data_IF_428716012577
#
_entry.id   IF_428716012577
#
_cell.length_a   1.000
_cell.length_b   1.000
_cell.length_c   1.000
_cell.angle_alpha   90.00
_cell.angle_beta   90.00
_cell.angle_gamma   90.00
#
_symmetry.space_group_name_H-M   'P 1'
#
loop_
_entity.id
_entity.type
_entity.pdbx_description
1 polymer ?
#
# COMPACT_ATOMS: atom_id res chain seq x y z
N UNK A 1 27.10 24.06 30.55
CA UNK A 1 27.53 24.46 29.32
C UNK A 1 29.13 23.51 29.09
N UNK A 2 29.18 22.52 28.66
CA UNK A 2 30.36 21.96 28.20
C UNK A 2 30.98 22.55 26.84
N UNK A 3 32.01 22.89 26.31
CA UNK A 3 32.56 22.57 25.15
C UNK A 3 33.81 22.43 24.70
N UNK A 4 33.82 21.17 23.65
CA UNK A 4 34.62 20.77 23.35
C UNK A 4 35.24 20.57 21.85
N UNK A 5 36.38 21.49 21.64
CA UNK A 5 36.93 21.70 19.99
C UNK A 5 37.11 21.01 19.26
N UNK A 6 37.39 19.78 19.66
CA UNK A 6 37.68 18.50 18.84
C UNK A 6 36.80 17.72 18.66
N UNK A 7 37.11 16.25 18.48
CA UNK A 7 36.34 15.03 18.35
C UNK A 7 36.19 14.76 19.84
N UNK A 8 35.15 13.74 20.04
CA UNK A 8 35.20 13.27 21.40
C UNK A 8 35.00 11.49 21.01
N UNK A 9 35.50 10.45 21.97
CA UNK A 9 35.25 9.42 22.23
C UNK A 9 34.61 9.07 23.68
N UNK A 10 32.98 8.45 23.52
CA UNK A 10 32.44 7.94 24.72
C UNK A 10 32.66 6.72 25.05
N UNK A 11 33.20 6.45 25.42
CA UNK A 11 32.94 4.95 26.34
C UNK A 11 32.52 4.66 27.80
N UNK A 12 31.97 5.89 28.10
CA UNK A 12 31.38 5.94 29.48
C UNK A 12 30.48 6.71 29.41
N UNK A 13 29.81 7.40 30.33
CA UNK A 13 28.37 7.74 30.14
C UNK A 13 28.39 9.66 30.22
N UNK A 14 28.02 10.11 28.90
CA UNK A 14 27.92 11.63 28.92
C UNK A 14 25.88 11.98 29.15
N UNK A 15 26.11 12.32 29.94
CA UNK A 15 24.66 12.84 30.43
C UNK A 15 24.24 14.26 30.51
N UNK A 16 23.48 15.22 29.90
CA UNK A 16 22.98 16.12 30.13
C UNK A 16 22.04 17.09 30.16
N UNK A 17 21.08 16.23 31.29
CA UNK A 17 20.26 16.08 31.88
C UNK A 17 20.22 17.76 32.67
N UNK A 18 19.19 19.03 31.85
CA UNK A 18 19.05 20.14 32.11
C UNK A 18 20.37 20.88 31.51
N UNK A 19 21.51 20.88 31.04
CA UNK A 19 22.75 21.06 30.99
C UNK A 19 22.66 21.27 29.24
N UNK A 20 24.36 21.77 29.06
CA UNK A 20 24.26 21.84 27.43
C UNK A 20 25.84 20.95 27.43
N UNK A 21 25.85 20.37 25.98
CA UNK A 21 27.05 19.88 25.81
C UNK A 21 27.24 19.95 24.02
N UNK A 22 28.45 20.55 23.72
CA UNK A 22 29.10 21.31 22.34
C UNK A 22 29.89 20.85 21.84
N UNK A 23 30.27 20.16 21.18
CA UNK A 23 31.08 19.37 20.43
C UNK A 23 31.12 20.02 19.22
N UNK A 24 32.40 20.60 18.55
CA UNK A 24 32.75 21.24 17.61
C UNK A 24 33.06 20.06 16.22
N UNK A 25 33.83 19.11 16.96
CA UNK A 25 34.04 17.78 16.04
C UNK A 25 33.30 16.64 15.97
N UNK A 26 33.43 15.42 15.31
CA UNK A 26 32.53 14.70 15.73
C UNK A 26 32.79 13.25 16.79
N UNK A 27 31.82 12.67 16.87
CA UNK A 27 31.47 11.77 18.30
C UNK A 27 31.67 10.53 17.85
N UNK A 28 32.34 9.58 18.53
CA UNK A 28 32.35 7.99 18.64
C UNK A 28 32.00 7.69 20.37
N UNK A 29 30.30 7.07 19.88
CA UNK A 29 29.80 6.73 21.14
C UNK A 29 29.77 5.15 21.69
N UNK A 30 30.46 4.52 22.26
CA UNK A 30 30.84 3.31 22.45
C UNK A 30 29.58 2.84 23.74
N UNK A 31 29.48 4.25 24.62
CA UNK A 31 29.04 4.05 26.17
C UNK A 31 27.85 4.61 25.89
N UNK A 32 27.31 5.55 26.90
CA UNK A 32 25.76 6.13 27.00
C UNK A 32 25.87 7.66 26.58
N UNK A 33 24.92 8.56 25.76
CA UNK A 33 25.38 9.53 25.68
C UNK A 33 23.95 9.83 26.01
N UNK A 34 23.44 10.46 26.82
CA UNK A 34 21.88 10.92 27.70
C UNK A 34 22.20 12.69 27.39
N UNK A 35 20.67 12.94 27.06
CA UNK A 35 20.30 14.27 26.40
C UNK A 35 18.68 14.24 27.41
N UNK A 36 18.34 15.41 28.11
CA UNK A 36 17.06 15.32 29.34
C UNK A 36 17.16 16.66 29.54
N UNK A 37 15.33 16.64 29.72
CA UNK A 37 15.30 18.07 30.25
C UNK A 37 15.13 19.44 29.12
N UNK A 38 13.97 19.75 29.46
CA UNK A 38 14.05 20.85 28.85
C UNK A 38 15.21 21.84 28.29
N UNK A 39 16.09 22.10 29.17
CA UNK A 39 17.20 22.77 28.78
C UNK A 39 18.39 21.97 27.98
N UNK A 40 18.04 20.43 28.31
CA UNK A 40 19.03 19.67 27.83
C UNK A 40 19.51 19.72 26.64
N UNK A 41 20.60 20.27 26.12
CA UNK A 41 21.45 20.14 24.55
C UNK A 41 22.56 19.34 24.87
N UNK A 42 22.53 18.75 23.53
CA UNK A 42 23.60 17.95 23.07
C UNK A 42 23.62 18.32 21.33
N UNK A 43 24.97 19.10 21.03
CA UNK A 43 25.51 19.55 19.95
C UNK A 43 26.43 19.36 19.22
N UNK A 44 26.50 18.54 18.54
CA UNK A 44 27.99 18.02 17.50
C UNK A 44 27.94 18.23 16.31
N UNK A 45 29.17 18.99 16.10
CA UNK A 45 29.61 19.76 14.79
C UNK A 45 29.78 19.10 13.74
N UNK A 46 30.46 18.15 13.71
CA UNK A 46 30.80 16.98 12.98
C UNK A 46 29.48 15.64 12.86
N UNK A 47 30.16 14.41 12.76
CA UNK A 47 29.31 13.22 12.40
C UNK A 47 29.20 12.82 14.06
N UNK A 48 28.10 11.60 14.02
CA UNK A 48 28.15 10.95 15.29
C UNK A 48 27.72 9.52 15.00
N UNK A 49 29.04 8.89 15.28
CA UNK A 49 29.35 7.06 15.20
C UNK A 49 28.71 6.63 16.79
N UNK A 50 27.44 5.96 16.69
CA UNK A 50 26.79 4.85 17.71
C UNK A 50 27.26 3.49 17.79
N UNK A 51 27.44 2.98 18.60
CA UNK A 51 28.04 1.96 18.83
C UNK A 51 27.27 1.42 20.20
N UNK A 52 26.95 2.18 20.73
CA UNK A 52 26.28 2.31 22.39
C UNK A 52 24.82 2.74 22.02
N UNK A 53 24.82 3.30 23.18
CA UNK A 53 23.24 3.90 23.64
C UNK A 53 23.26 5.45 23.12
N UNK A 54 22.03 6.18 22.58
CA UNK A 54 22.48 7.48 22.85
C UNK A 54 20.77 8.14 23.05
N UNK A 55 20.23 8.31 24.34
CA UNK A 55 18.98 8.81 24.81
C UNK A 55 18.85 10.54 24.53
N UNK A 56 17.85 10.45 24.15
CA UNK A 56 16.92 11.56 23.89
C UNK A 56 15.71 12.05 24.49
N UNK A 57 15.34 12.21 26.06
CA UNK A 57 13.88 12.84 26.93
C UNK A 57 13.88 13.47 27.41
N UNK A 58 12.64 13.74 27.62
CA UNK A 58 12.02 14.75 28.77
C UNK A 58 12.23 16.56 27.99
N UNK A 59 11.56 16.59 26.60
CA UNK A 59 12.43 17.70 26.04
C UNK A 59 14.02 18.18 25.75
N UNK A 60 14.35 17.00 25.92
CA UNK A 60 15.65 17.30 25.23
C UNK A 60 16.19 17.37 24.18
N UNK A 61 17.47 17.91 23.72
CA UNK A 61 17.43 18.32 22.08
C UNK A 61 19.00 18.07 22.22
N UNK A 62 18.72 16.90 21.05
CA UNK A 62 20.32 16.24 20.10
C UNK A 62 20.39 17.01 18.87
N UNK A 63 21.51 18.07 18.34
CA UNK A 63 21.63 18.43 16.90
C UNK A 63 22.79 17.64 16.83
N UNK A 64 22.73 16.80 15.43
CA UNK A 64 24.23 16.32 14.80
C UNK A 64 24.13 16.94 13.59
N UNK A 65 25.21 17.85 13.23
CA UNK A 65 25.13 18.72 12.25
C UNK A 65 25.42 17.80 10.73
N UNK A 66 26.32 16.86 10.69
CA UNK A 66 26.93 16.19 9.70
C UNK A 66 25.91 14.61 10.11
N UNK A 67 26.44 13.87 9.83
CA UNK A 67 25.37 12.56 9.13
C UNK A 67 25.01 11.47 10.64
N UNK A 68 24.50 10.45 10.80
CA UNK A 68 24.79 9.55 11.73
C UNK A 68 25.14 7.74 11.37
N UNK A 69 25.77 7.51 11.83
CA UNK A 69 26.01 6.49 11.46
C UNK A 69 25.53 5.53 13.00
N UNK A 70 24.59 4.66 13.14
CA UNK A 70 23.96 3.27 14.16
C UNK A 70 24.35 2.32 14.03
N UNK A 71 25.34 1.71 14.42
CA UNK A 71 25.93 0.58 14.11
C UNK A 71 25.06 -0.44 14.59
N UNK A 72 25.40 -2.08 14.18
CA UNK A 72 24.22 -3.13 14.92
C UNK A 72 24.23 -3.39 16.53
N UNK A 73 24.60 -2.95 17.35
CA UNK A 73 24.94 -2.73 18.36
C UNK A 73 24.39 -1.45 19.15
N UNK A 74 24.13 -0.23 18.39
CA UNK A 74 23.78 1.04 18.30
C UNK A 74 22.30 1.36 19.10
N UNK A 75 21.75 1.69 19.65
CA UNK A 75 20.84 2.05 20.11
C UNK A 75 20.30 3.77 19.81
N UNK A 76 19.58 4.57 19.41
CA UNK A 76 19.08 5.94 19.57
C UNK A 76 17.72 5.55 19.90
N UNK A 77 17.55 6.29 20.84
CA UNK A 77 16.12 6.42 21.61
C UNK A 77 15.76 7.78 21.83
N UNK A 78 14.31 8.24 21.15
CA UNK A 78 14.39 9.87 21.52
C UNK A 78 12.73 9.73 21.83
N UNK A 79 12.33 9.91 23.01
CA UNK A 79 10.92 10.17 23.74
C UNK A 79 10.47 10.75 24.58
N UNK A 80 9.35 10.80 25.15
CA UNK A 80 8.60 12.04 26.10
C UNK A 80 8.97 13.70 25.83
N UNK A 81 8.87 13.73 24.58
CA UNK A 81 9.27 15.21 24.12
C UNK A 81 10.60 15.14 23.64
N UNK A 82 11.45 14.36 23.64
CA UNK A 82 12.52 14.63 23.20
C UNK A 82 12.96 14.93 21.74
N UNK A 83 13.93 15.87 21.14
CA UNK A 83 14.04 15.84 19.61
C UNK A 83 15.66 15.66 19.44
N UNK A 84 15.67 14.75 18.15
CA UNK A 84 16.77 13.92 17.65
C UNK A 84 17.33 15.28 16.28
N UNK A 85 17.83 15.87 15.95
CA UNK A 85 18.07 16.44 14.59
C UNK A 85 19.11 16.18 14.32
N UNK A 86 19.01 15.72 13.26
CA UNK A 86 20.57 14.85 11.80
C UNK A 86 20.56 15.71 10.64
N UNK A 87 21.28 16.37 10.91
CA UNK A 87 21.54 17.37 9.47
C UNK A 87 21.88 16.94 7.97
N UNK A 88 22.38 15.57 8.49
CA UNK A 88 22.88 14.84 7.44
C UNK A 88 22.31 13.73 7.17
N UNK A 89 22.73 12.43 6.57
CA UNK A 89 21.77 11.27 6.34
C UNK A 89 22.14 10.68 7.76
N UNK A 90 20.94 9.70 7.88
CA UNK A 90 21.01 8.40 8.63
C UNK A 90 21.30 7.31 8.23
N UNK A 91 22.31 5.95 8.40
CA UNK A 91 22.64 5.03 8.21
C UNK A 91 22.50 3.99 9.57
N UNK A 92 21.55 3.28 9.27
CA UNK A 92 20.58 2.48 11.01
C UNK A 92 21.14 0.67 10.70
N UNK A 93 22.31 0.50 11.05
CA UNK A 93 21.89 -0.97 11.46
C UNK A 93 21.96 -1.43 12.69
N UNK A 94 21.29 -1.10 13.42
CA UNK A 94 20.93 -0.89 15.23
C UNK A 94 19.69 -1.05 15.28
N UNK A 95 19.04 -0.42 16.61
CA UNK A 95 17.71 0.13 16.69
C UNK A 95 17.26 1.50 16.97
N UNK A 96 16.90 2.39 16.04
CA UNK A 96 16.36 4.06 16.06
C UNK A 96 15.21 3.77 16.34
N UNK A 97 14.29 4.34 17.85
CA UNK A 97 13.26 3.87 18.57
C UNK A 97 13.25 6.13 18.73
N UNK A 98 11.23 6.40 18.37
CA UNK A 98 10.70 7.73 18.43
C UNK A 98 9.73 7.09 19.30
N UNK A 99 9.45 7.55 20.55
CA UNK A 99 8.32 7.21 21.57
C UNK A 99 7.60 8.32 21.81
N UNK A 100 6.60 9.19 21.36
CA UNK A 100 5.97 10.34 21.87
C UNK A 100 7.35 11.68 22.10
N UNK A 101 8.24 11.65 20.60
CA UNK A 101 9.66 11.83 20.35
C UNK A 101 9.46 12.57 19.12
N UNK A 102 10.59 13.26 18.57
CA UNK A 102 10.75 14.01 17.21
C UNK A 102 12.14 13.51 16.96
N UNK A 103 12.28 12.91 15.47
CA UNK A 103 13.40 12.23 14.78
C UNK A 103 13.71 13.16 13.59
N UNK A 104 13.92 14.12 13.53
CA UNK A 104 13.96 14.95 11.92
C UNK A 104 15.34 14.44 11.11
N UNK A 105 15.65 13.90 10.19
CA UNK A 105 16.82 13.63 9.46
C UNK A 105 16.75 14.77 8.17
N UNK A 106 17.67 15.50 7.93
CA UNK A 106 17.09 16.54 6.93
C UNK A 106 17.78 15.52 5.33
N UNK A 107 18.79 14.88 5.41
CA UNK A 107 19.11 13.54 4.16
C UNK A 107 17.82 12.16 4.12
N UNK A 108 18.69 11.56 3.70
CA UNK A 108 18.20 10.05 3.51
C UNK A 108 18.79 9.23 4.23
N UNK A 109 17.56 8.05 4.62
CA UNK A 109 17.84 7.04 5.80
C UNK A 109 18.28 6.11 4.77
N UNK A 110 19.34 5.38 5.32
CA UNK A 110 19.57 3.90 5.04
C UNK A 110 19.57 2.86 6.48
N UNK A 111 18.45 1.84 6.11
CA UNK A 111 17.72 1.10 7.21
C UNK A 111 17.87 -0.57 6.93
N UNK A 112 19.03 -0.72 7.57
CA UNK A 112 19.24 -1.93 7.26
C UNK A 112 19.54 -2.71 9.12
N UNK A 113 18.68 -1.83 9.84
CA UNK A 113 18.09 -2.50 11.64
C UNK A 113 16.71 -2.34 11.57
N UNK A 114 16.47 -1.55 12.48
CA UNK A 114 15.12 -1.55 12.99
C UNK A 114 14.62 0.23 13.16
N UNK A 115 14.38 0.73 12.80
CA UNK A 115 12.97 2.09 12.69
C UNK A 115 11.90 2.12 13.19
N UNK A 116 11.51 2.52 14.19
CA UNK A 116 10.23 2.59 14.99
C UNK A 116 9.98 4.10 15.06
N UNK A 117 8.59 4.18 15.01
CA UNK A 117 8.12 5.09 15.61
C UNK A 117 6.51 5.34 15.66
N UNK A 118 6.69 5.88 17.43
CA UNK A 118 5.36 5.32 18.30
C UNK A 118 4.51 6.08 18.71
N UNK A 119 3.58 6.63 19.54
CA UNK A 119 2.91 7.32 20.36
C UNK A 119 2.03 8.31 19.62
N UNK A 120 1.26 9.01 20.25
CA UNK A 120 0.69 9.78 19.60
C UNK A 120 1.00 11.60 19.06
N UNK A 121 2.20 11.49 19.84
CA UNK A 121 3.26 12.59 19.29
C UNK A 121 4.88 12.22 18.56
N UNK A 122 4.42 10.69 18.45
CA UNK A 122 5.92 10.12 17.95
C UNK A 122 6.20 10.38 16.22
N UNK A 123 7.31 11.25 16.24
CA UNK A 123 7.10 11.93 14.94
C UNK A 123 8.50 11.51 13.82
N UNK A 124 8.98 10.99 12.95
CA UNK A 124 10.08 10.31 12.34
C UNK A 124 10.29 11.45 10.86
N UNK A 125 10.44 12.49 11.01
CA UNK A 125 10.59 13.39 9.75
C UNK A 125 12.09 12.65 8.40
N UNK A 126 11.98 12.54 7.32
CA UNK A 126 13.16 12.04 6.61
C UNK A 126 12.90 12.96 5.62
N UNK A 127 13.95 14.09 5.56
CA UNK A 127 13.43 15.09 4.40
C UNK A 127 14.14 14.53 2.65
N UNK A 128 14.88 13.34 2.61
CA UNK A 128 15.56 12.55 1.67
C UNK A 128 14.75 11.36 1.45
N UNK A 129 15.27 10.34 1.04
CA UNK A 129 14.69 9.10 0.33
C UNK A 129 14.43 8.20 1.68
N UNK A 130 13.89 7.18 1.82
CA UNK A 130 14.13 5.93 2.74
C UNK A 130 14.56 5.01 1.87
N UNK A 131 15.87 4.28 2.37
CA UNK A 131 16.31 2.98 1.57
C UNK A 131 16.03 1.95 2.81
N UNK A 132 14.88 0.82 2.65
CA UNK A 132 14.55 0.42 3.68
C UNK A 132 15.04 -1.59 3.57
N UNK A 133 15.92 -2.01 4.06
CA UNK A 133 16.18 -3.48 3.85
C UNK A 133 16.23 -3.82 5.31
N UNK A 134 15.99 -3.21 6.40
CA UNK A 134 15.25 -3.97 7.75
C UNK A 134 14.09 -3.66 8.11
N UNK A 135 14.00 -3.13 9.38
CA UNK A 135 12.21 -3.05 9.40
C UNK A 135 12.04 -1.71 9.80
N UNK A 136 10.77 -1.46 9.33
CA UNK A 136 10.73 -0.23 9.75
C UNK A 136 8.93 -0.32 10.26
N UNK A 137 8.42 0.37 11.14
CA UNK A 137 7.28 0.60 12.02
C UNK A 137 6.83 1.14 12.59
N UNK A 138 5.63 1.81 12.37
CA UNK A 138 4.72 3.05 12.55
C UNK A 138 3.63 2.65 13.64
N UNK A 139 3.71 2.61 14.78
CA UNK A 139 2.51 2.56 15.88
C UNK A 139 1.75 3.46 16.59
N UNK A 140 0.94 2.70 17.10
CA UNK A 140 0.23 3.56 18.37
C UNK A 140 -0.01 5.20 18.02
N UNK A 141 -0.83 5.62 16.81
CA UNK A 141 -0.82 7.05 15.79
C UNK A 141 0.48 7.66 16.19
N UNK A 142 1.67 6.58 15.47
CA UNK A 142 2.80 7.88 15.49
C UNK A 142 2.63 7.59 14.21
N UNK A 143 3.95 9.15 13.71
CA UNK A 143 3.76 9.45 12.13
C UNK A 143 5.04 8.83 11.52
N UNK A 144 5.22 8.51 10.67
CA UNK A 144 6.64 9.00 9.50
C UNK A 144 6.59 9.15 8.58
N UNK A 145 7.14 10.46 7.77
CA UNK A 145 7.03 11.25 7.28
C UNK A 145 8.21 10.90 6.19
N UNK A 146 8.24 10.90 4.70
CA UNK A 146 9.23 11.05 3.90
C UNK A 146 9.19 11.62 2.57
N UNK A 147 10.31 12.61 2.67
CA UNK A 147 9.92 13.93 1.90
C UNK A 147 10.30 13.23 0.08
N UNK A 148 11.16 12.35 -0.17
CA UNK A 148 11.71 11.65 -0.93
C UNK A 148 10.94 10.59 -1.53
N UNK A 149 11.29 9.58 -2.28
CA UNK A 149 10.78 7.88 -2.60
C UNK A 149 11.15 7.05 -1.35
N UNK A 150 10.43 6.19 -1.20
CA UNK A 150 10.84 4.74 -0.56
C UNK A 150 11.61 3.55 -1.73
N UNK A 151 12.66 3.06 -0.94
CA UNK A 151 12.45 1.94 -1.99
C UNK A 151 12.69 0.38 -0.74
N UNK A 152 11.56 0.15 -0.58
CA UNK A 152 11.33 -1.65 0.35
C UNK A 152 11.99 -2.66 -0.03
N UNK A 153 12.99 -3.19 0.20
CA UNK A 153 13.85 -5.18 0.24
C UNK A 153 13.29 -5.57 1.72
N UNK A 154 12.86 -4.78 2.78
CA UNK A 154 12.56 -5.31 3.77
C UNK A 154 11.08 -5.23 4.35
N UNK A 155 10.75 -4.75 5.61
CA UNK A 155 9.28 -4.64 6.07
C UNK A 155 9.26 -3.49 6.79
N UNK A 156 7.69 -2.59 6.35
CA UNK A 156 7.52 -1.38 6.38
C UNK A 156 5.72 -1.86 6.86
N UNK A 157 5.56 -1.97 8.29
CA UNK A 157 4.14 -1.77 8.88
C UNK A 157 4.08 -1.20 9.43
N UNK A 158 2.46 -0.23 9.59
CA UNK A 158 1.83 0.60 9.58
C UNK A 158 0.88 0.28 10.33
N UNK A 159 0.86 0.07 11.55
CA UNK A 159 -0.50 -0.70 12.81
C UNK A 159 -0.91 0.39 13.68
N UNK A 160 -2.09 0.82 13.18
CA UNK A 160 -2.80 2.06 13.99
C UNK A 160 -1.94 3.51 14.11
N UNK A 161 -0.87 3.57 13.04
CA UNK A 161 0.03 4.58 12.72
C UNK A 161 0.06 5.22 11.31
N UNK A 162 0.57 6.66 11.07
CA UNK A 162 0.65 6.82 9.89
C UNK A 162 2.21 7.24 8.81
N UNK A 163 1.78 6.60 7.88
CA UNK A 163 3.18 6.24 6.94
C UNK A 163 3.04 7.94 5.97
N UNK A 164 3.65 9.11 5.84
CA UNK A 164 3.36 9.92 4.52
C UNK A 164 4.67 9.70 3.63
N UNK A 165 4.48 9.24 2.63
CA UNK A 165 5.70 9.44 1.43
C UNK A 165 5.64 10.22 0.54
N UNK A 166 6.15 11.76 0.00
CA UNK A 166 5.95 12.43 -0.63
C UNK A 166 6.07 11.82 -2.43
N UNK A 167 6.80 11.46 -2.59
CA UNK A 167 7.46 10.51 -3.80
C UNK A 167 7.02 9.26 -3.91
N UNK A 168 7.38 8.20 -4.77
CA UNK A 168 7.27 7.48 -5.36
C UNK A 168 7.61 6.30 -4.01
N UNK A 169 6.94 5.02 -4.20
CA UNK A 169 7.27 3.30 -3.00
C UNK A 169 7.70 2.68 -4.43
N UNK A 170 8.77 1.71 -4.43
CA UNK A 170 9.30 0.70 -4.81
C UNK A 170 9.35 -0.57 -3.76
N UNK A 171 8.19 -1.20 -3.84
CA UNK A 171 8.26 -2.08 -3.19
C UNK A 171 8.58 -3.63 -3.50
N UNK A 172 9.91 -4.11 -3.10
CA UNK A 172 10.19 -5.60 -3.51
C UNK A 172 10.08 -6.58 -2.08
N UNK A 173 10.28 -5.96 -1.00
CA UNK A 173 9.78 -6.61 0.50
C UNK A 173 7.97 -6.70 0.91
N UNK A 174 8.10 -6.50 1.97
CA UNK A 174 6.62 -6.35 2.28
C UNK A 174 6.45 -5.08 2.97
N UNK A 175 5.06 -4.17 2.45
CA UNK A 175 4.24 -3.24 3.45
C UNK A 175 3.06 -3.57 3.85
N UNK A 176 2.76 -2.75 4.37
CA UNK A 176 1.63 -3.39 5.26
C UNK A 176 0.93 -2.11 6.27
N UNK A 177 -0.08 -2.34 5.94
CA UNK A 177 -1.50 -1.04 6.44
C UNK A 177 -2.48 -1.81 7.68
N UNK A 178 -2.67 -1.98 8.82
CA UNK A 178 -3.56 -2.46 9.32
C UNK A 178 -3.80 -1.48 10.97
N UNK A 179 -5.21 -1.42 10.84
CA UNK A 179 -5.87 -1.22 12.15
C UNK A 179 -7.03 0.18 12.03
N UNK A 180 -7.81 0.85 12.61
CA UNK A 180 -8.75 1.88 11.98
C UNK A 180 -7.76 3.19 11.98
N UNK A 181 -6.85 3.60 12.35
CA UNK A 181 -5.90 4.46 12.39
C UNK A 181 -4.72 4.37 11.39
N UNK A 182 -4.57 3.16 10.73
CA UNK A 182 -3.30 2.64 10.25
C UNK A 182 -3.74 3.25 9.18
N UNK A 183 -3.16 4.24 8.20
CA UNK A 183 -2.95 5.29 7.37
C UNK A 183 -1.83 5.17 6.38
N UNK A 184 -0.99 4.66 5.10
CA UNK A 184 -0.15 4.87 4.34
C UNK A 184 -0.74 5.63 3.00
N UNK A 185 -0.26 6.81 3.02
CA UNK A 185 -0.48 8.03 1.94
C UNK A 185 0.90 7.83 1.03
N UNK A 186 0.64 7.64 -0.29
CA UNK A 186 1.79 7.44 -1.15
C UNK A 186 1.27 8.92 -2.66
N UNK A 187 2.23 9.87 -2.58
CA UNK A 187 1.99 10.94 -2.85
C UNK A 187 2.44 10.77 -4.91
N UNK A 188 3.40 9.87 -4.55
CA UNK A 188 3.85 9.39 -6.25
C UNK A 188 3.20 7.92 -6.78
N UNK A 189 3.83 7.35 -7.40
CA UNK A 189 3.44 5.51 -8.02
C UNK A 189 3.94 4.43 -6.98
N UNK A 190 3.43 3.94 -6.99
CA UNK A 190 3.40 2.74 -6.34
C UNK A 190 4.24 1.28 -7.29
N UNK A 191 5.31 1.02 -7.55
CA UNK A 191 5.43 -0.32 -7.89
C UNK A 191 6.34 -1.23 -7.31
N UNK A 192 5.39 -2.62 -7.36
CA UNK A 192 5.28 -3.71 -6.19
C UNK A 192 5.73 -4.57 -6.76
N UNK A 193 6.64 -5.40 -6.68
CA UNK A 193 7.11 -6.48 -6.86
C UNK A 193 7.31 -7.51 -6.00
N UNK A 194 6.73 -7.06 -4.45
CA UNK A 194 6.87 -7.52 -3.22
C UNK A 194 5.25 -8.40 -3.10
N UNK A 195 4.97 -7.99 -1.54
CA UNK A 195 3.96 -7.94 -0.61
C UNK A 195 3.40 -6.58 -0.25
N UNK A 196 1.97 -6.57 -0.89
CA UNK A 196 1.39 -5.12 -0.08
C UNK A 196 -0.14 -5.78 0.43
N UNK A 197 -0.27 -5.23 1.41
CA UNK A 197 -0.92 -5.70 2.36
C UNK A 197 -1.85 -4.81 3.39
N UNK A 198 -3.42 -4.77 3.34
CA UNK A 198 -4.02 -3.54 4.14
C UNK A 198 -5.49 -4.15 5.04
N UNK A 199 -5.19 -4.44 5.99
CA UNK A 199 -6.28 -5.38 7.16
C UNK A 199 -6.82 -4.21 7.53
N UNK A 200 -7.37 -5.07 8.89
CA UNK A 200 -8.46 -4.70 9.77
C UNK A 200 -8.89 -3.14 10.34
N UNK A 201 -9.55 -2.47 8.71
CA UNK A 201 -10.08 -1.33 8.34
C UNK A 201 -8.60 -0.28 8.11
N UNK A 202 -7.20 -0.86 7.90
CA UNK A 202 -6.07 0.13 7.69
C UNK A 202 -6.48 0.80 5.87
N UNK A 203 -5.66 1.69 5.65
CA UNK A 203 -6.16 2.53 4.64
C UNK A 203 -4.38 2.94 3.71
N UNK A 204 -4.91 2.55 3.01
CA UNK A 204 -3.46 2.77 1.53
C UNK A 204 -3.89 4.05 0.66
N UNK A 205 -3.33 4.94 0.44
CA UNK A 205 -3.67 5.76 -0.20
C UNK A 205 -2.50 6.03 -1.14
N UNK A 206 -3.17 5.83 -2.92
CA UNK A 206 -1.76 6.21 -3.83
C UNK A 206 -2.34 7.25 -4.83
N UNK A 207 -1.65 8.15 -4.68
CA UNK A 207 -1.98 9.49 -5.56
C UNK A 207 -1.79 9.44 -6.94
N UNK A 208 -0.54 8.52 -7.07
CA UNK A 208 -0.50 8.39 -8.62
C UNK A 208 -0.81 6.73 -9.09
N UNK A 209 0.00 5.95 -10.33
CA UNK A 209 -0.52 5.01 -10.75
C UNK A 209 0.22 3.54 -10.18
N UNK A 210 -0.21 2.51 -9.81
CA UNK A 210 -0.16 1.43 -9.55
C UNK A 210 0.66 0.65 -10.38
N UNK A 211 1.42 0.09 -10.44
CA UNK A 211 2.39 -1.30 -11.47
C UNK A 211 2.55 -2.40 -10.35
N UNK A 212 1.89 -3.61 -10.59
CA UNK A 212 1.50 -5.08 -9.38
C UNK A 212 2.18 -5.90 -10.68
N UNK A 213 3.28 -6.57 -9.88
CA UNK A 213 4.29 -7.23 -10.28
C UNK A 213 4.16 -8.89 -9.32
N UNK A 214 3.69 -8.07 -7.91
CA UNK A 214 3.52 -8.96 -6.72
C UNK A 214 2.37 -9.45 -6.24
N UNK A 215 2.03 -9.28 -5.12
CA UNK A 215 1.04 -9.28 -4.38
C UNK A 215 0.01 -8.15 -3.73
N UNK A 216 -0.90 -7.77 -4.01
CA UNK A 216 -1.56 -6.63 -3.35
C UNK A 216 -3.06 -7.48 -2.36
N UNK A 217 -3.07 -7.38 -1.61
CA UNK A 217 -4.29 -7.54 -0.43
C UNK A 217 -4.81 -6.94 0.00
N UNK A 218 -6.16 -6.71 -0.03
CA UNK A 218 -6.92 -5.89 0.92
C UNK A 218 -8.20 -6.49 1.17
N UNK A 219 -7.83 -7.13 2.73
CA UNK A 219 -8.43 -7.65 3.38
C UNK A 219 -9.25 -7.11 4.70
N UNK A 220 -10.49 -6.53 4.61
CA UNK A 220 -11.80 -5.82 5.57
C UNK A 220 -10.63 -4.72 5.64
N UNK A 221 -9.66 -3.90 5.15
CA UNK A 221 -8.96 -2.59 4.37
C UNK A 221 -9.68 -2.07 3.49
N UNK A 222 -8.87 -0.62 2.98
CA UNK A 222 -8.63 -0.17 1.75
C UNK A 222 -7.57 0.32 0.99
N UNK A 223 -8.33 -0.02 -0.50
CA UNK A 223 -6.81 0.14 -0.71
C UNK A 223 -7.51 1.13 -1.91
N UNK A 224 -6.84 2.78 -2.13
CA UNK A 224 -7.58 3.98 -2.83
C UNK A 224 -6.25 4.43 -3.89
N UNK A 225 -6.36 4.13 -5.22
CA UNK A 225 -5.85 4.79 -6.59
C UNK A 225 -5.99 5.74 -7.11
N UNK A 226 -5.74 7.11 -6.70
CA UNK A 226 -6.04 7.80 -7.72
C UNK A 226 -5.91 7.83 -9.50
N UNK A 227 -4.98 7.11 -9.48
CA UNK A 227 -4.63 6.97 -11.02
C UNK A 227 -4.70 5.30 -11.65
N UNK A 228 -3.97 4.57 -13.05
CA UNK A 228 -5.05 3.61 -13.02
C UNK A 228 -3.79 2.59 -12.31
N UNK A 229 -4.20 1.15 -12.83
CA UNK A 229 -3.52 0.16 -12.13
C UNK A 229 -3.29 -1.00 -13.16
N UNK A 230 -1.69 -1.36 -13.47
CA UNK A 230 -1.13 -2.58 -14.31
C UNK A 230 -1.10 -3.61 -13.25
N UNK A 231 -2.12 -4.57 -13.68
CA UNK A 231 -1.53 -5.91 -12.87
C UNK A 231 -1.69 -6.85 -14.09
N UNK A 232 0.20 -7.43 -13.13
CA UNK A 232 0.69 -8.87 -13.77
C UNK A 232 0.81 -9.63 -12.62
N UNK A 233 0.47 -9.35 -11.33
CA UNK A 233 0.24 -10.14 -10.43
C UNK A 233 -0.74 -10.44 -9.52
N UNK A 234 -1.03 -10.64 -8.46
CA UNK A 234 -1.86 -10.83 -7.99
C UNK A 234 -2.62 -9.33 -7.27
N UNK A 235 -4.01 -9.16 -7.37
CA UNK A 235 -4.92 -8.42 -6.60
C UNK A 235 -5.94 -8.65 -5.81
N UNK A 236 -5.98 -8.70 -4.97
CA UNK A 236 -7.54 -9.64 -4.28
C UNK A 236 -7.87 -8.41 -3.12
N UNK A 237 -8.69 -8.34 -2.86
CA UNK A 237 -9.91 -7.74 -2.80
C UNK A 237 -10.89 -8.82 -1.55
N UNK A 238 -11.40 -8.73 -0.23
CA UNK A 238 -11.84 -9.69 0.42
C UNK A 238 -12.49 -8.48 1.85
N UNK A 239 -13.35 -9.49 2.19
CA UNK A 239 -13.77 -9.16 3.47
C UNK A 239 -15.23 -8.14 3.70
N UNK A 240 -16.31 -8.32 4.43
CA UNK A 240 -17.22 -7.30 4.06
C UNK A 240 -16.84 -5.73 3.84
N UNK A 241 -15.43 -4.78 4.55
CA UNK A 241 -14.93 -3.78 4.76
C UNK A 241 -13.94 -3.60 3.26
N UNK A 242 -13.24 -4.61 2.67
CA UNK A 242 -12.72 -4.59 2.17
C UNK A 242 -12.87 -4.12 0.73
N UNK A 243 -12.13 -2.79 0.91
CA UNK A 243 -12.26 -1.55 -0.70
C UNK A 243 -11.35 -1.63 -1.77
N UNK A 244 -10.86 -2.10 -2.63
CA UNK A 244 -10.04 -1.41 -3.65
C UNK A 244 -10.37 -0.63 -4.82
N UNK A 245 -10.06 0.85 -4.58
CA UNK A 245 -10.74 1.91 -5.45
C UNK A 245 -9.95 2.66 -6.49
N UNK A 246 -9.99 2.01 -7.72
CA UNK A 246 -9.53 2.74 -8.84
C UNK A 246 -9.72 4.09 -9.64
N UNK A 247 -9.28 5.04 -9.62
CA UNK A 247 -9.90 6.41 -10.49
C UNK A 247 -9.42 6.23 -11.61
N UNK A 248 -8.52 5.59 -12.27
CA UNK A 248 -8.07 5.47 -13.88
C UNK A 248 -8.48 4.14 -13.84
N UNK A 249 -7.96 3.76 -15.28
CA UNK A 249 -7.76 2.19 -15.91
C UNK A 249 -6.91 0.80 -14.91
N UNK A 250 -8.20 -0.12 -15.28
CA UNK A 250 -7.01 -1.50 -14.94
C UNK A 250 -7.03 -2.03 -16.13
N UNK A 251 -5.58 -2.42 -16.07
CA UNK A 251 -5.11 -3.43 -17.13
C UNK A 251 -4.38 -4.71 -16.43
N UNK A 252 -5.64 -5.70 -16.71
CA UNK A 252 -4.72 -7.32 -15.80
C UNK A 252 -4.41 -7.92 -17.13
N UNK A 253 -3.26 -8.19 -16.73
CA UNK A 253 -2.38 -9.34 -17.49
C UNK A 253 -2.25 -10.28 -16.08
N UNK A 254 -2.65 -10.13 -14.63
CA UNK A 254 -2.87 -11.40 -14.14
C UNK A 254 -3.70 -11.62 -12.97
N UNK A 255 -3.85 -12.03 -12.21
CA UNK A 255 -5.08 -12.10 -10.88
C UNK A 255 -5.49 -10.89 -10.26
N UNK A 256 -7.07 -10.87 -10.87
CA UNK A 256 -7.71 -10.23 -9.54
C UNK A 256 -8.77 -10.88 -8.92
N UNK A 257 -8.90 -10.97 -8.12
CA UNK A 257 -10.02 -11.40 -7.14
C UNK A 257 -10.78 -11.03 -6.29
N UNK A 258 -11.94 -10.82 -6.20
CA UNK A 258 -12.66 -10.21 -5.41
C UNK A 258 -13.88 -11.00 -4.39
N UNK A 259 -13.88 -11.45 -3.14
CA UNK A 259 -14.43 -12.13 -2.63
C UNK A 259 -14.97 -11.81 -1.13
N UNK A 260 -16.21 -12.81 -1.06
CA UNK A 260 -16.52 -12.59 0.93
C UNK A 260 -16.97 -10.66 0.90
N UNK A 261 -17.56 -10.44 0.24
CA UNK A 261 -18.14 -9.56 -0.07
C UNK A 261 -16.99 -8.00 0.08
N UNK A 262 -16.39 -8.33 -0.54
CA UNK A 262 -15.17 -7.26 -0.77
C UNK A 262 -16.10 -6.84 -2.42
N UNK A 263 -15.16 -5.67 -2.54
CA UNK A 263 -15.73 -4.55 -3.29
C UNK A 263 -14.25 -4.11 -4.08
N UNK A 264 -14.57 -4.30 -5.34
CA UNK A 264 -13.46 -3.57 -6.48
C UNK A 264 -14.18 -2.53 -6.96
N UNK A 265 -13.94 -1.19 -7.47
CA UNK A 265 -14.31 -0.21 -7.67
C UNK A 265 -13.53 0.60 -8.85
N UNK A 266 -13.52 0.43 -10.69
CA UNK A 266 -12.84 1.13 -11.43
C UNK A 266 -13.62 2.09 -12.16
N UNK A 267 -12.92 3.48 -11.69
CA UNK A 267 -13.82 4.59 -12.42
C UNK A 267 -13.51 4.49 -13.93
N UNK A 268 -12.67 3.71 -14.57
CA UNK A 268 -12.42 4.33 -15.86
C UNK A 268 -12.79 3.03 -16.65
N UNK A 269 -11.95 2.38 -17.51
CA UNK A 269 -12.20 1.22 -17.78
C UNK A 269 -11.53 0.10 -17.44
N UNK A 270 -11.57 -1.64 -18.10
CA UNK A 270 -11.21 -2.20 -17.44
C UNK A 270 -10.54 -3.29 -19.09
N UNK A 271 -9.65 -3.41 -18.87
CA UNK A 271 -9.07 -4.36 -20.35
C UNK A 271 -8.10 -5.56 -19.23
N UNK A 272 -8.72 -6.68 -19.67
CA UNK A 272 -8.54 -8.41 -19.35
C UNK A 272 -7.85 -8.67 -20.30
N UNK A 273 -6.32 -9.05 -20.21
CA UNK A 273 -5.54 -9.46 -21.41
C UNK A 273 -5.84 -10.71 -21.46
N UNK A 274 -5.28 -11.55 -22.60
CA UNK A 274 -5.32 -13.03 -22.81
C UNK A 274 -4.90 -14.04 -21.61
N UNK A 275 -3.96 -13.48 -20.94
CA UNK A 275 -3.83 -14.49 -19.23
C UNK A 275 -4.09 -13.94 -18.34
N UNK A 276 -4.81 -12.65 -18.19
CA UNK A 276 -5.40 -12.58 -17.21
C UNK A 276 -6.79 -12.88 -16.99
N UNK A 277 -7.08 -13.13 -15.70
CA UNK A 277 -8.17 -13.69 -14.39
C UNK A 277 -8.70 -12.90 -13.87
N UNK A 278 -9.84 -12.04 -13.92
CA UNK A 278 -11.34 -11.81 -12.62
C UNK A 278 -12.02 -12.24 -12.51
N UNK A 279 -11.36 -12.74 -10.74
CA UNK A 279 -12.68 -13.31 -10.02
C UNK A 279 -13.57 -12.23 -9.49
N UNK A 280 -15.02 -13.08 -9.53
CA UNK A 280 -15.92 -12.02 -8.26
C UNK A 280 -16.88 -12.92 -7.83
N UNK A 281 -16.74 -13.78 -6.85
CA UNK A 281 -17.39 -14.49 -5.97
C UNK A 281 -17.48 -14.87 -4.75
N UNK A 282 -18.51 -15.50 -4.04
CA UNK A 282 -18.57 -15.51 -2.33
C UNK A 282 -19.19 -13.97 -1.92
N UNK A 283 -20.38 -13.74 -2.52
CA UNK A 283 -20.97 -12.46 -2.54
C UNK A 283 -19.68 -10.94 -2.54
N UNK A 284 -18.67 -10.94 -3.40
CA UNK A 284 -17.68 -10.12 -4.08
C UNK A 284 -18.48 -9.26 -4.99
N UNK A 285 -18.29 -7.89 -5.27
CA UNK A 285 -18.70 -6.82 -5.86
C UNK A 285 -17.54 -6.38 -6.86
N UNK A 286 -17.60 -6.49 -8.50
CA UNK A 286 -16.22 -5.76 -9.04
C UNK A 286 -17.74 -4.68 -10.22
N UNK A 287 -17.14 -3.60 -9.88
CA UNK A 287 -17.89 -2.10 -10.37
C UNK A 287 -17.00 -1.48 -11.50
N UNK A 288 -17.29 -1.33 -12.63
CA UNK A 288 -16.66 -0.86 -13.79
C UNK A 288 -17.53 0.42 -14.10
N UNK A 289 -16.82 1.40 -13.81
CA UNK A 289 -17.69 2.82 -14.55
C UNK A 289 -16.88 3.20 -16.34
N UNK A 290 -16.57 2.51 -16.84
CA UNK A 290 -15.89 2.73 -17.94
C UNK A 290 -16.66 1.55 -18.98
N UNK A 291 -15.79 1.20 -20.08
CA UNK A 291 -16.24 -0.12 -20.98
C UNK A 291 -14.93 -1.71 -20.35
N UNK A 292 -15.75 -2.39 -20.74
CA UNK A 292 -14.60 -3.78 -20.04
C UNK A 292 -14.00 -4.51 -21.49
N UNK A 293 -13.27 -4.25 -21.67
CA UNK A 293 -12.58 -5.52 -22.83
C UNK A 293 -12.09 -7.02 -21.98
N UNK A 294 -12.24 -7.78 -22.77
CA UNK A 294 -12.07 -9.37 -22.26
C UNK A 294 -11.77 -9.96 -23.44
N UNK A 295 -10.35 -10.51 -23.14
CA UNK A 295 -9.61 -11.15 -23.98
C UNK A 295 -9.29 -12.57 -23.16
N UNK A 296 -9.17 -12.52 -21.99
CA UNK A 296 -8.67 -13.33 -21.17
C UNK A 296 -9.81 -14.55 -20.37
N UNK A 297 -9.94 -14.43 -18.90
CA UNK A 297 -11.10 -15.07 -18.30
C UNK A 297 -12.06 -14.26 -17.47
N UNK A 298 -13.09 -14.18 -17.35
CA UNK A 298 -14.20 -13.32 -16.01
C UNK A 298 -14.92 -14.39 -15.75
N UNK A 299 -14.49 -14.33 -14.23
CA UNK A 299 -15.58 -15.61 -13.58
C UNK A 299 -16.73 -14.76 -12.84
N UNK A 300 -17.76 -14.67 -12.49
CA UNK A 300 -18.75 -14.36 -11.40
C UNK A 300 -19.12 -15.34 -10.71
N UNK A 301 -19.07 -16.02 -9.44
CA UNK A 301 -19.73 -17.35 -9.12
C UNK A 301 -20.23 -16.39 -8.02
N UNK A 302 -21.76 -16.25 -7.43
CA UNK A 302 -22.54 -16.23 -6.79
C UNK A 302 -22.05 -14.62 -5.70
N UNK A 303 -21.10 -13.50 -7.12
CA UNK A 303 -20.96 -12.54 -7.01
C UNK A 303 -21.06 -11.58 -7.96
N UNK A 304 -21.28 -10.42 -8.04
CA UNK A 304 -21.50 -9.20 -9.31
C UNK A 304 -20.96 -8.54 -9.43
N UNK A 305 -20.99 -8.30 -11.30
CA UNK A 305 -20.09 -7.87 -11.99
C UNK A 305 -21.00 -6.91 -12.92
N UNK A 306 -20.62 -5.28 -12.59
CA UNK A 306 -21.58 -4.72 -12.96
C UNK A 306 -20.49 -3.46 -13.55
N UNK A 307 -20.70 -3.65 -15.27
CA UNK A 307 -20.01 -2.71 -16.47
C UNK A 307 -21.11 -1.55 -16.37
N UNK A 308 -20.87 -0.36 -16.35
CA UNK A 308 -21.65 0.90 -16.73
C UNK A 308 -21.47 1.11 -18.47
N UNK A 309 -20.68 0.64 -18.64
CA UNK A 309 -20.43 1.00 -20.36
C UNK A 309 -20.78 -0.43 -21.33
N UNK A 310 -19.77 -0.64 -22.12
CA UNK A 310 -20.18 -1.61 -23.16
C UNK A 310 -19.21 -2.59 -22.91
N UNK A 311 -19.38 -3.85 -23.31
CA UNK A 311 -18.33 -5.00 -22.79
C UNK A 311 -17.72 -5.72 -24.30
N UNK A 312 -16.62 -5.96 -24.65
CA UNK A 312 -16.07 -6.67 -25.85
C UNK A 312 -15.68 -7.79 -25.45
N UNK A 313 -16.12 -8.94 -25.97
CA UNK A 313 -15.86 -10.45 -24.97
C UNK A 313 -15.46 -10.94 -26.26
N UNK A 314 -13.93 -11.24 -26.25
CA UNK A 314 -13.15 -11.77 -26.60
C UNK A 314 -12.42 -13.88 -26.23
N UNK A 315 -12.46 -13.51 -24.84
CA UNK A 315 -12.06 -14.41 -24.14
C UNK A 315 -13.35 -15.29 -23.09
N UNK A 316 -13.06 -15.62 -22.26
CA UNK A 316 -14.43 -16.16 -21.70
C UNK A 316 -15.01 -15.23 -20.52
N UNK A 317 -16.39 -15.17 -20.34
CA UNK A 317 -17.19 -14.56 -19.71
C UNK A 317 -18.46 -15.28 -18.93
N UNK A 318 -17.86 -15.87 -17.43
CA UNK A 318 -19.04 -16.68 -16.84
C UNK A 318 -19.71 -16.04 -16.04
N UNK A 319 -20.50 -16.38 -15.45
CA UNK A 319 -21.41 -16.01 -14.54
C UNK A 319 -22.56 -17.32 -13.79
N UNK A 320 -22.38 -17.40 -12.71
CA UNK A 320 -22.61 -18.67 -11.81
C UNK A 320 -23.37 -18.49 -10.99
N UNK A 321 -23.84 -19.38 -10.37
CA UNK A 321 -24.78 -19.30 -8.74
C UNK A 321 -26.00 -18.57 -8.56
N UNK A 322 -26.72 -18.70 -7.61
CA UNK A 322 -28.26 -17.55 -7.61
C UNK A 322 -28.01 -16.46 -7.01
N UNK A 323 -26.78 -15.98 -6.74
CA UNK A 323 -26.84 -14.71 -6.68
C UNK A 323 -25.79 -14.35 -7.90
N UNK A 324 -25.25 -15.18 -8.86
CA UNK A 324 -24.52 -14.50 -9.69
C UNK A 324 -24.69 -13.50 -10.59
N UNK A 325 -24.44 -12.38 -10.76
CA UNK A 325 -24.81 -11.82 -11.24
C UNK A 325 -23.84 -10.36 -12.72
N UNK A 326 -23.93 -10.90 -13.70
CA UNK A 326 -23.12 -10.03 -14.54
C UNK A 326 -24.07 -8.73 -15.12
N UNK A 327 -23.84 -7.30 -14.55
CA UNK A 327 -24.69 -6.63 -15.44
C UNK A 327 -23.87 -5.68 -16.28
N UNK A 328 -24.48 -5.48 -17.85
CA UNK A 328 -23.81 -4.85 -18.60
C UNK A 328 -24.94 -3.59 -19.19
N UNK A 329 -24.66 -2.58 -19.03
CA UNK A 329 -25.43 -1.05 -18.79
C UNK A 329 -25.28 -0.40 -20.22
N UNK A 330 -24.06 -1.00 -21.37
CA UNK A 330 -24.22 -0.59 -23.05
C UNK A 330 -24.32 -2.04 -23.79
N UNK A 331 -23.64 -1.95 -24.72
CA UNK A 331 -23.85 -3.48 -25.93
C UNK A 331 -22.77 -4.31 -25.31
N UNK A 332 -23.08 -5.88 -25.19
CA UNK A 332 -22.02 -6.74 -25.29
C UNK A 332 -22.37 -7.12 -26.83
N UNK A 333 -20.57 -6.91 -26.99
CA UNK A 333 -19.61 -7.58 -28.35
C UNK A 333 -19.20 -8.81 -28.26
N UNK A 334 -20.14 -9.94 -28.42
CA UNK A 334 -19.37 -11.38 -27.65
C UNK A 334 -18.32 -12.01 -29.57
N UNK A 335 -17.12 -12.03 -29.36
CA UNK A 335 -16.55 -13.31 -30.41
C UNK A 335 -16.02 -14.37 -29.67
N UNK A 336 -16.08 -14.47 -28.31
CA UNK A 336 -15.83 -15.75 -27.15
C UNK A 336 -16.42 -16.71 -27.21
N UNK A 337 -16.64 -16.27 -25.81
CA UNK A 337 -17.09 -17.39 -24.99
C UNK A 337 -17.96 -16.40 -23.76
N UNK A 338 -19.57 -16.85 -24.01
CA UNK A 338 -20.33 -16.42 -22.79
C UNK A 338 -21.16 -17.28 -22.02
N UNK A 339 -21.08 -17.71 -20.72
CA UNK A 339 -21.45 -18.49 -19.95
C UNK A 339 -22.04 -18.14 -19.10
N UNK A 340 -23.69 -18.23 -19.08
CA UNK A 340 -24.56 -18.36 -17.50
C UNK A 340 -25.51 -19.82 -17.03
N UNK A 341 -24.68 -20.10 -16.05
CA UNK A 341 -25.17 -21.24 -15.62
C UNK A 341 -25.23 -21.12 -14.04
N UNK A 342 -26.20 -22.41 -13.32
CA UNK A 342 -26.42 -22.65 -12.17
C UNK A 342 -26.89 -21.24 -11.52
N UNK A 343 -28.59 -21.05 -12.39
CA UNK A 343 -29.30 -20.12 -11.83
C UNK A 343 -28.21 -18.33 -12.12
N UNK A 344 -27.24 -18.08 -12.23
CA UNK A 344 -26.56 -16.89 -12.59
C UNK A 344 -27.60 -16.08 -13.74
N UNK A 345 -27.44 -15.04 -13.83
CA UNK A 345 -27.81 -14.08 -14.43
C UNK A 345 -27.24 -12.90 -14.92
N UNK A 346 -27.19 -13.06 -16.62
CA UNK A 346 -26.58 -11.96 -17.79
C UNK A 346 -27.66 -11.03 -17.51
N UNK A 347 -27.43 -9.34 -17.26
CA UNK A 347 -28.26 -8.54 -18.12
C UNK A 347 -27.77 -7.59 -18.79
N UNK A 348 -28.35 -7.54 -20.14
CA UNK A 348 -27.48 -6.32 -21.16
C UNK A 348 -28.51 -5.22 -21.50
N UNK A 349 -28.56 -4.08 -20.99
CA UNK A 349 -28.83 -2.95 -21.13
C UNK A 349 -29.12 -2.60 -23.03
N UNK A 350 -28.08 -2.82 -23.41
CA UNK A 350 -28.08 -2.73 -24.92
C UNK A 350 -27.97 -3.54 -25.66
N UNK A 351 -27.35 -3.86 -27.13
CA UNK A 351 -27.29 -4.84 -27.63
C UNK A 351 -26.20 -5.94 -27.70
N UNK A 352 -26.89 -6.70 -28.12
CA UNK A 352 -25.76 -8.08 -28.06
C UNK A 352 -25.53 -8.28 -29.63
N UNK A 353 -24.31 -8.00 -29.89
CA UNK A 353 -23.90 -9.02 -31.02
C UNK A 353 -22.78 -10.26 -30.58
N UNK A 354 -23.58 -11.50 -31.23
CA UNK A 354 -22.89 -13.05 -30.92
C UNK A 354 -21.99 -13.41 -31.94
N UNK A 355 -20.96 -13.20 -32.09
CA UNK A 355 -20.30 -14.17 -33.00
C UNK A 355 -19.42 -14.72 -32.59
N UNK A 356 -19.38 -15.66 -31.46
CA UNK A 356 -18.66 -16.56 -30.66
C UNK A 356 -20.01 -17.25 -29.56
N UNK A 357 -19.52 -17.63 -28.88
CA UNK A 357 -20.91 -18.78 -28.08
C UNK A 357 -21.64 -18.03 -26.93
N UNK A 358 -22.59 -18.32 -26.64
CA UNK A 358 -23.23 -17.56 -25.58
C UNK A 358 -24.15 -19.26 -25.48
N UNK A 359 -23.68 -19.40 -23.82
CA UNK A 359 -24.61 -20.47 -23.27
C UNK A 359 -25.33 -20.15 -22.16
N UNK A 360 -26.98 -20.68 -22.07
CA UNK A 360 -26.91 -19.82 -20.95
C UNK A 360 -27.69 -21.38 -19.90
N UNK A 361 -27.34 -22.65 -19.94
CA UNK A 361 -27.69 -23.83 -19.85
C UNK A 361 -27.83 -23.69 -18.13
N UNK A 362 -29.46 -23.61 -17.74
CA UNK A 362 -29.74 -23.52 -16.51
C UNK A 362 -29.65 -22.13 -15.31
N UNK A 363 -28.98 -20.96 -16.52
CA UNK A 363 -28.79 -19.51 -16.39
C UNK A 363 -29.80 -18.72 -16.91
N UNK A 364 -29.78 -17.18 -16.90
CA UNK A 364 -30.66 -16.61 -17.59
C UNK A 364 -29.77 -15.31 -18.46
N UNK A 365 -30.34 -15.29 -19.49
CA UNK A 365 -29.86 -13.91 -20.60
C UNK A 365 -30.97 -13.06 -20.46
N UNK A 366 -31.23 -11.96 -20.33
CA UNK A 366 -31.93 -10.03 -20.31
C UNK A 366 -31.50 -9.74 -20.84
N UNK A 367 -31.96 -9.23 -22.67
CA UNK A 367 -31.18 -8.29 -23.09
C UNK A 367 -32.49 -7.10 -23.69
N UNK A 368 -32.60 -5.88 -23.17
CA UNK A 368 -33.06 -4.60 -23.27
C UNK A 368 -32.78 -4.24 -24.91
N UNK A 369 -32.20 -4.18 -25.54
CA UNK A 369 -31.70 -3.92 -26.70
C UNK A 369 -32.17 -5.15 -28.10
N UNK A 370 -31.24 -4.95 -29.11
CA UNK A 370 -31.75 -6.43 -30.07
C UNK A 370 -30.47 -7.45 -30.18
N UNK A 371 -31.08 -8.28 -30.73
CA UNK A 371 -30.06 -9.93 -30.61
C UNK A 371 -29.52 -9.67 -31.94
N UNK A 372 -27.98 -9.17 -32.34
CA UNK A 372 -28.11 -9.87 -33.46
C UNK A 372 -26.79 -11.00 -33.22
N UNK A 373 -27.03 -12.29 -33.94
CA UNK A 373 -26.64 -13.81 -33.02
C UNK A 373 -26.22 -14.08 -34.68
N UNK A 374 -24.92 -14.03 -35.18
CA UNK A 374 -24.35 -14.77 -36.04
C UNK A 374 -23.16 -16.09 -35.75
N UNK A 375 -22.95 -15.98 -34.12
CA UNK A 375 -22.66 -17.54 -33.40
C UNK A 375 -23.49 -18.72 -33.49
N UNK A 376 -23.07 -18.85 -31.90
CA UNK A 376 -24.42 -20.13 -31.20
C UNK A 376 -24.67 -18.95 -30.12
N UNK A 377 -25.71 -19.47 -30.13
CA UNK A 377 -26.46 -19.07 -29.19
C UNK A 377 -27.64 -20.81 -28.68
N UNK A 378 -27.11 -20.82 -26.94
CA UNK A 378 -27.45 -22.03 -26.73
C UNK A 378 -28.86 -21.58 -25.33
N UNK A 379 -29.85 -21.39 -25.34
CA UNK A 379 -30.70 -21.15 -24.17
C UNK A 379 -31.71 -22.56 -23.95
N UNK A 380 -30.72 -23.82 -23.13
CA UNK A 380 -31.53 -24.48 -22.78
C UNK A 380 -31.72 -24.75 -21.08
N UNK A 381 -32.57 -24.02 -20.69
CA UNK A 381 -32.95 -23.92 -19.37
C UNK A 381 -34.64 -23.72 -19.45
N UNK A 382 -35.26 -24.60 -18.34
CA UNK A 382 -36.65 -24.68 -18.04
C UNK A 382 -37.28 -23.50 -17.65
N UNK A 383 -36.57 -22.12 -17.59
CA UNK A 383 -37.53 -20.66 -17.31
C UNK A 383 -36.64 -19.59 -18.31
N UNK A 384 -36.34 -19.42 -19.51
CA UNK A 384 -35.62 -18.21 -19.71
C UNK A 384 -36.82 -18.02 -20.64
N UNK A 385 -37.29 -16.66 -20.58
CA UNK A 385 -38.36 -15.47 -21.05
C UNK A 385 -37.01 -15.09 -21.95
N UNK A 386 -37.01 -15.08 -23.37
CA UNK A 386 -36.50 -13.96 -24.35
C UNK A 386 -37.02 -12.93 -24.63
#
# INVERSE_FOLDING_TARGET
TLNVTGNVSNNGTIDTDNGSLNVNGSVDNNGSLNTSGDNGTTSIGGDLNNSGNVSTTDNGTLNVTGNVSNDENGTIDTSNGGSTDVGGNLSNNGTVGTDNGSLNVNGSVDNHGSLNTSGDNGTTNIGGDLNNSGNVSTTDNGTLNVTGNVSNNGTVDTDNGSLNVNGSVDNNGSLNTSGDNGTTNIGGDLNNSGNVSTTDNGTLNVTGNVSNNGTVDTDNGSLNVNGSVDNNGSLNTSGDNGTTSIGGDLNNSGNVSTTDNGTLNVTGNVSNDENGTIDTSNGGSTDVGGNLSNNGTIDTDNGSLNVNGSVDNNGSLNTSGDNGTTNIGGDLNNSGNVSTTDNGTLNVTGNVSNNGTIDTDNGSLNVNGSVDNNGSLNTSGDNGTT
#
